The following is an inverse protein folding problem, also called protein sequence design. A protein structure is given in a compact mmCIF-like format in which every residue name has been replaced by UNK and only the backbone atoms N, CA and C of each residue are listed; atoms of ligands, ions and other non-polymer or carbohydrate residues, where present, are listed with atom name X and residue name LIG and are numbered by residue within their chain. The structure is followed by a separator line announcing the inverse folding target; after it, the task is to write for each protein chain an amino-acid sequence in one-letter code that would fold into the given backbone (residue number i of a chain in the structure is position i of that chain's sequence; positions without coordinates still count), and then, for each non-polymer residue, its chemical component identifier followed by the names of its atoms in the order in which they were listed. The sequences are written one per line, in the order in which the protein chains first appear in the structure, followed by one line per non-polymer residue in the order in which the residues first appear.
data_IF_897663325348
#
_entry.id   IF_897663325348
#
_cell.length_a   1.000
_cell.length_b   1.000
_cell.length_c   1.000
_cell.angle_alpha   90.00
_cell.angle_beta   90.00
_cell.angle_gamma   90.00
#
_symmetry.space_group_name_H-M   'P 1'
#
loop_
_entity.id
_entity.type
_entity.pdbx_description
1 polymer ?
#
# COMPACT_ATOMS: atom_id res chain seq x y z
N UNK A 1 -16.13 -1.27 5.74
CA UNK A 1 -16.64 -0.46 6.88
C UNK A 1 -17.43 0.64 6.54
N UNK A 2 -18.62 0.97 6.83
CA UNK A 2 -19.00 1.77 6.91
C UNK A 2 -19.34 2.92 8.32
N UNK A 3 -19.21 3.86 8.41
CA UNK A 3 -19.23 4.64 9.38
C UNK A 3 -20.45 5.94 8.89
N UNK A 4 -21.38 5.95 9.73
CA UNK A 4 -22.72 7.17 9.80
C UNK A 4 -22.30 8.06 10.96
N UNK A 5 -22.67 9.30 10.59
CA UNK A 5 -22.91 10.38 11.93
C UNK A 5 -24.41 10.56 11.99
N UNK A 6 -24.31 11.90 13.07
CA UNK A 6 -25.43 12.09 13.58
C UNK A 6 -26.37 12.66 12.47
N UNK A 7 -26.24 12.99 11.52
CA UNK A 7 -26.98 13.75 10.13
C UNK A 7 -27.07 12.88 9.04
N UNK A 8 -26.98 11.84 9.27
CA UNK A 8 -27.11 10.58 8.48
C UNK A 8 -25.82 10.70 7.13
N UNK A 9 -24.92 11.12 7.01
CA UNK A 9 -23.68 11.14 6.32
C UNK A 9 -22.26 9.86 6.47
N UNK A 10 -22.20 9.61 5.37
CA UNK A 10 -21.52 8.02 5.99
C UNK A 10 -19.87 8.15 5.33
N UNK A 11 -19.42 7.79 6.08
CA UNK A 11 -17.92 7.36 5.40
C UNK A 11 -17.33 5.96 4.59
N UNK A 12 -16.72 6.27 4.58
CA UNK A 12 -16.31 4.20 4.15
C UNK A 12 -14.97 4.17 4.01
N UNK A 13 -14.56 2.68 4.52
CA UNK A 13 -13.05 2.30 4.09
C UNK A 13 -13.29 0.37 3.84
N UNK A 14 -11.89 -0.02 3.59
CA UNK A 14 -12.24 -1.50 3.48
C UNK A 14 -11.13 -1.67 4.48
N UNK A 15 -10.79 -3.60 4.82
CA UNK A 15 -9.97 -4.17 5.58
C UNK A 15 -9.63 -4.83 4.39
N UNK A 16 -8.01 -5.08 3.94
CA UNK A 16 -7.22 -5.96 3.24
C UNK A 16 -6.40 -6.77 3.74
N UNK A 17 -6.50 -7.10 4.90
CA UNK A 17 -6.21 -8.38 5.52
C UNK A 17 -6.62 -10.04 5.09
N UNK A 18 -5.57 -10.43 5.09
CA UNK A 18 -5.57 -11.91 4.33
C UNK A 18 -6.14 -12.66 5.32
N UNK A 19 -6.92 -13.90 4.68
CA UNK A 19 -7.07 -15.23 5.19
C UNK A 19 -6.43 -15.97 6.34
N UNK A 20 -4.91 -15.60 6.13
CA UNK A 20 -4.33 -16.38 6.65
C UNK A 20 -2.45 -14.98 7.27
N UNK A 21 -1.82 -15.41 8.35
CA UNK A 21 -1.14 -14.12 8.47
C UNK A 21 0.46 -14.51 7.74
N UNK A 22 0.10 -14.53 6.88
CA UNK A 22 1.46 -14.56 5.73
C UNK A 22 2.45 -13.55 5.63
N UNK A 23 1.24 -11.94 5.45
CA UNK A 23 1.85 -10.92 5.34
C UNK A 23 2.09 -10.12 6.94
N UNK A 24 0.90 -10.41 7.92
CA UNK A 24 1.52 -9.61 8.86
C UNK A 24 0.34 -10.60 9.98
N UNK A 25 1.12 -10.65 11.14
CA UNK A 25 0.44 -11.54 12.29
C UNK A 25 -0.78 -11.63 12.20
N UNK A 26 -2.04 -10.21 11.97
CA UNK A 26 -3.27 -10.30 12.35
C UNK A 26 -3.51 -11.48 10.89
N UNK A 27 -5.46 -11.70 10.98
CA UNK A 27 -6.13 -11.96 9.82
C UNK A 27 -7.52 -11.46 9.48
N UNK A 28 -8.39 -11.20 8.51
CA UNK A 28 -9.69 -10.57 8.38
C UNK A 28 -10.33 -11.54 9.34
N UNK A 29 -10.58 -12.72 9.71
CA UNK A 29 -11.21 -13.14 10.73
C UNK A 29 -10.60 -12.21 12.31
N UNK A 30 -9.55 -12.33 12.91
CA UNK A 30 -9.54 -11.67 13.70
C UNK A 30 -9.79 -9.62 14.04
N UNK A 31 -9.12 -9.01 12.61
CA UNK A 31 -9.85 -8.14 12.51
C UNK A 31 -11.26 -7.79 12.57
N UNK A 32 -11.89 -8.50 11.73
CA UNK A 32 -13.57 -8.24 11.88
C UNK A 32 -14.06 -8.25 13.39
N UNK A 33 -13.58 -9.00 14.28
CA UNK A 33 -13.94 -9.23 15.86
C UNK A 33 -13.07 -8.00 16.66
N UNK A 34 -11.89 -7.42 16.09
CA UNK A 34 -11.19 -6.14 16.49
C UNK A 34 -12.14 -4.99 16.63
N UNK A 35 -12.41 -4.81 14.93
CA UNK A 35 -13.12 -3.65 14.70
C UNK A 35 -14.39 -3.57 15.45
N UNK A 36 -15.27 -4.50 15.36
CA UNK A 36 -16.55 -5.11 15.94
C UNK A 36 -16.37 -4.54 17.32
N UNK A 37 -15.38 -5.54 18.30
CA UNK A 37 -15.66 -5.62 20.04
C UNK A 37 -14.78 -4.51 20.33
N UNK A 38 -13.56 -3.82 19.47
CA UNK A 38 -12.57 -3.03 20.40
C UNK A 38 -12.44 -1.60 19.40
N UNK A 39 -12.62 -1.62 18.26
CA UNK A 39 -12.36 -0.28 17.77
C UNK A 39 -13.89 0.64 17.78
N UNK A 40 -14.93 -0.23 17.28
CA UNK A 40 -15.64 0.78 16.94
C UNK A 40 -16.13 0.80 18.22
N UNK A 41 -16.49 0.40 19.65
CA UNK A 41 -16.54 1.03 20.89
C UNK A 41 -15.92 1.99 21.21
N UNK A 42 -14.51 2.26 20.85
CA UNK A 42 -13.57 3.63 21.16
C UNK A 42 -14.02 4.83 20.18
N UNK A 43 -14.14 4.64 18.83
CA UNK A 43 -15.19 5.22 17.77
C UNK A 43 -16.07 5.50 18.28
N UNK A 44 -16.85 5.24 18.65
CA UNK A 44 -18.18 5.91 18.76
C UNK A 44 -18.85 6.50 20.50
N UNK A 45 -17.76 6.09 21.33
CA UNK A 45 -17.60 6.48 22.13
C UNK A 45 -17.66 7.84 22.50
N UNK A 46 -16.55 8.81 21.47
CA UNK A 46 -15.92 9.94 21.82
C UNK A 46 -16.55 10.72 20.23
N UNK A 47 -16.23 12.34 21.04
CA UNK A 47 -16.16 13.24 19.64
C UNK A 47 -14.66 13.60 19.07
N UNK A 48 -14.60 13.70 17.58
CA UNK A 48 -13.79 14.26 17.12
C UNK A 48 -13.60 15.13 16.61
N UNK A 49 -12.86 16.26 16.46
CA UNK A 49 -13.16 17.12 15.71
C UNK A 49 -12.53 17.71 13.89
N UNK A 50 -11.45 16.69 14.24
CA UNK A 50 -10.38 16.20 13.38
C UNK A 50 -10.26 14.49 13.03
N UNK A 51 -10.15 14.18 12.17
CA UNK A 51 -9.62 12.53 11.88
C UNK A 51 -8.40 11.73 12.74
N UNK A 52 -7.48 12.72 12.41
CA UNK A 52 -6.04 12.49 13.29
C UNK A 52 -6.24 12.21 14.57
N UNK A 53 -6.91 12.54 15.50
CA UNK A 53 -7.60 12.77 16.77
C UNK A 53 -8.50 11.41 17.47
N UNK A 54 -8.81 10.32 15.83
CA UNK A 54 -9.19 9.09 15.63
C UNK A 54 -7.83 8.50 15.76
N UNK A 55 -6.73 8.59 15.09
CA UNK A 55 -5.38 7.61 15.34
C UNK A 55 -4.85 7.99 16.30
N UNK A 56 -4.96 9.03 17.35
CA UNK A 56 -4.25 8.98 18.39
C UNK A 56 -5.05 8.44 19.08
N UNK A 57 -6.26 8.40 19.40
CA UNK A 57 -6.86 7.09 20.25
C UNK A 57 -6.61 5.79 20.41
N UNK A 58 -6.94 5.65 18.90
CA UNK A 58 -6.56 3.94 18.52
C UNK A 58 -4.52 3.76 18.82
N UNK A 59 -3.66 4.79 18.76
CA UNK A 59 -2.78 4.54 19.06
C UNK A 59 -2.40 4.02 20.56
N UNK A 60 -3.03 4.43 21.17
CA UNK A 60 -2.84 4.77 22.39
C UNK A 60 -4.09 3.59 23.54
N UNK A 61 -4.90 2.88 22.61
CA UNK A 61 -5.93 2.25 23.33
C UNK A 61 -4.84 0.34 23.21
N UNK A 62 -5.56 -0.19 24.62
CA UNK A 62 -4.49 -0.88 24.94
C UNK A 62 -4.40 -2.63 23.99
N UNK A 63 -3.34 -3.01 23.51
CA UNK A 63 -3.87 -4.34 22.58
C UNK A 63 -4.25 -3.90 21.05
N UNK A 64 -4.18 -2.70 21.04
CA UNK A 64 -4.83 -2.37 19.53
C UNK A 64 -3.22 -1.99 18.57
N UNK A 65 -1.80 -2.19 19.22
CA UNK A 65 -0.84 -1.96 18.58
C UNK A 65 -0.53 -3.39 17.39
N UNK A 66 -1.07 -5.01 17.68
CA UNK A 66 -0.86 -5.33 16.66
C UNK A 66 -1.58 -5.69 15.68
N UNK A 67 -2.72 -4.86 15.57
CA UNK A 67 -3.88 -4.77 14.55
C UNK A 67 -3.71 -3.42 13.57
N UNK A 68 -2.92 -3.02 12.70
CA UNK A 68 -2.52 -2.63 12.04
C UNK A 68 -3.58 -2.11 11.11
N UNK A 69 -4.20 -3.53 10.53
CA UNK A 69 -4.83 -3.86 9.43
C UNK A 69 -6.52 -3.12 9.50
N UNK A 70 -6.60 -3.69 11.10
CA UNK A 70 -8.20 -3.78 11.94
C UNK A 70 -7.78 -2.14 11.87
N UNK A 71 -7.54 -1.11 12.53
CA UNK A 71 -6.99 0.18 12.42
C UNK A 71 -7.46 0.93 11.26
N UNK A 72 -6.60 0.34 10.51
CA UNK A 72 -6.90 1.21 8.82
C UNK A 72 -8.35 0.68 8.05
N UNK A 73 -8.58 -0.12 8.62
CA UNK A 73 -10.40 -0.81 7.86
C UNK A 73 -11.34 0.40 8.34
N UNK A 74 -10.72 0.93 9.85
CA UNK A 74 -11.57 1.66 10.42
C UNK A 74 -11.53 3.53 10.38
N UNK A 75 -10.54 3.66 10.37
CA UNK A 75 -9.73 5.20 10.64
C UNK A 75 -9.76 6.02 9.10
N UNK A 76 -9.75 5.35 7.90
CA UNK A 76 -9.87 5.83 6.92
C UNK A 76 -11.21 5.96 6.70
N UNK A 77 -12.39 5.46 7.06
CA UNK A 77 -13.94 5.74 6.68
C UNK A 77 -14.19 7.47 7.64
N UNK A 78 -13.37 7.52 8.32
CA UNK A 78 -13.55 8.80 9.47
C UNK A 78 -13.36 9.67 8.66
N UNK A 79 -11.84 9.86 7.98
CA UNK A 79 -11.41 10.96 6.84
C UNK A 79 -12.02 10.73 5.73
N UNK A 80 -13.27 9.96 5.36
CA UNK A 80 -14.17 10.01 4.26
C UNK A 80 -15.16 10.51 4.43
N UNK A 81 -15.98 10.34 5.73
CA UNK A 81 -16.81 10.70 5.91
C UNK A 81 -16.30 12.83 6.81
N UNK A 82 -15.35 12.79 7.18
CA UNK A 82 -14.78 13.96 7.47
C UNK A 82 -14.50 15.15 6.25
N UNK A 83 -14.37 14.26 4.75
CA UNK A 83 -14.08 15.05 3.67
C UNK A 83 -15.71 15.40 3.21
N UNK A 84 -16.41 14.69 3.28
CA UNK A 84 -18.03 14.84 3.35
C UNK A 84 -18.19 15.66 3.75
N UNK A 85 -17.79 16.29 4.86
CA UNK A 85 -18.56 17.36 5.50
C UNK A 85 -18.10 18.43 5.84
N UNK A 86 -16.74 18.45 5.37
CA UNK A 86 -16.17 19.78 4.87
C UNK A 86 -16.35 20.36 3.71
N UNK A 87 -16.58 18.98 3.02
CA UNK A 87 -16.84 19.51 1.36
C UNK A 87 -15.42 19.60 0.18
N UNK A 88 -14.78 18.54 0.71
CA UNK A 88 -12.49 18.30 0.35
C UNK A 88 -12.93 17.05 -0.10
N UNK A 89 -11.94 16.88 -0.94
CA UNK A 89 -11.54 15.71 -1.54
C UNK A 89 -10.13 15.11 -0.40
N UNK A 90 -10.40 13.62 -0.15
CA UNK A 90 -8.84 13.46 0.25
C UNK A 90 -7.54 13.85 -0.12
N UNK A 91 -7.11 13.72 -1.20
CA UNK A 91 -5.93 14.48 -2.02
C UNK A 91 -5.52 15.43 -0.96
N UNK A 92 -6.61 16.82 -1.29
CA UNK A 92 -6.16 18.23 -0.39
C UNK A 92 -6.28 18.02 0.87
N UNK A 93 -6.92 17.14 1.54
CA UNK A 93 -6.71 17.22 3.05
C UNK A 93 -5.53 16.84 3.32
N UNK A 94 -5.11 15.87 2.96
CA UNK A 94 -3.61 15.17 3.50
C UNK A 94 -2.65 16.32 2.70
N UNK A 95 -2.65 16.92 2.05
CA UNK A 95 -1.65 17.94 1.61
C UNK A 95 -1.53 17.81 0.54
N UNK A 96 -1.97 17.08 -0.68
CA UNK A 96 -1.55 16.36 -2.07
C UNK A 96 -1.98 17.39 -2.51
N UNK A 97 -1.93 17.52 -4.52
CA UNK A 97 -2.42 18.21 -5.35
C UNK A 97 -3.85 17.96 -5.88
N UNK A 98 -4.52 19.02 -6.64
CA UNK A 98 -5.40 18.65 -7.24
C UNK A 98 -5.42 18.05 -8.61
N UNK A 99 -4.22 17.08 -8.59
CA UNK A 99 -4.74 16.44 -9.91
C UNK A 99 -5.48 15.62 -10.42
N UNK A 100 -6.08 15.84 -11.70
CA UNK A 100 -7.10 15.07 -12.57
C UNK A 100 -7.13 13.49 -12.66
N UNK A 101 -5.37 13.71 -12.81
CA UNK A 101 -4.66 12.36 -12.92
C UNK A 101 -3.67 12.03 -12.28
N UNK A 102 -3.34 10.98 -12.25
CA UNK A 102 -1.94 10.32 -11.85
C UNK A 102 -1.21 9.07 -12.15
N UNK A 103 -0.19 8.80 -12.67
CA UNK A 103 0.35 7.35 -13.30
C UNK A 103 -0.24 6.52 -12.48
N UNK A 104 -0.64 5.31 -13.39
CA UNK A 104 -0.78 4.22 -12.54
C UNK A 104 0.56 2.91 -12.51
N UNK A 105 0.79 2.16 -11.63
CA UNK A 105 1.26 0.98 -12.13
C UNK A 105 0.40 -0.22 -11.60
N UNK A 106 1.44 -0.98 -12.63
CA UNK A 106 0.71 -2.59 -12.47
C UNK A 106 2.07 -3.54 -11.52
N UNK A 107 1.11 -4.49 -11.39
CA UNK A 107 2.20 -5.53 -11.14
C UNK A 107 2.19 -6.81 -11.52
N UNK A 108 3.53 -7.66 -12.20
CA UNK A 108 3.27 -8.64 -12.45
C UNK A 108 3.56 -9.60 -11.65
N UNK A 109 3.62 -11.26 -11.73
CA UNK A 109 3.30 -12.01 -10.51
C UNK A 109 4.68 -12.96 -11.07
N UNK A 110 4.90 -13.82 -9.92
CA UNK A 110 5.74 -15.07 -10.79
C UNK A 110 5.09 -15.98 -11.64
N UNK A 111 6.21 -15.96 -12.69
CA UNK A 111 5.18 -17.10 -13.77
C UNK A 111 6.59 -17.29 -15.06
N UNK A 112 6.34 -18.14 -15.86
CA UNK A 112 7.34 -18.74 -17.01
C UNK A 112 7.57 -17.43 -17.89
N UNK A 113 8.98 -17.16 -18.33
CA UNK A 113 9.44 -15.99 -18.65
C UNK A 113 8.92 -15.42 -19.74
N UNK A 114 8.09 -16.62 -20.82
CA UNK A 114 7.49 -15.82 -21.66
C UNK A 114 6.02 -15.09 -21.66
N UNK A 115 5.18 -15.66 -20.36
CA UNK A 115 3.97 -15.49 -20.02
C UNK A 115 4.32 -13.70 -18.77
N UNK A 116 5.94 -13.59 -18.51
CA UNK A 116 6.03 -12.39 -18.09
C UNK A 116 6.11 -11.06 -19.21
N UNK A 117 6.87 -12.17 -19.99
CA UNK A 117 6.79 -10.90 -21.16
C UNK A 117 5.57 -10.46 -21.86
N UNK A 118 5.03 -11.76 -21.95
CA UNK A 118 3.43 -11.41 -22.70
C UNK A 118 2.74 -10.50 -21.80
N UNK A 119 2.67 -10.50 -20.40
CA UNK A 119 1.69 -9.51 -19.56
C UNK A 119 2.32 -8.02 -19.38
N UNK A 120 3.84 -8.16 -19.50
CA UNK A 120 4.52 -6.65 -19.48
C UNK A 120 3.97 -6.13 -20.90
N UNK A 121 4.50 -7.01 -21.72
CA UNK A 121 3.80 -6.06 -22.93
C UNK A 121 2.24 -5.46 -23.25
N UNK A 122 1.21 -6.67 -22.84
CA UNK A 122 0.27 -6.03 -22.70
C UNK A 122 -0.07 -4.90 -21.82
N UNK A 123 0.34 -4.70 -20.44
CA UNK A 123 0.59 -3.34 -19.89
C UNK A 123 0.90 -2.39 -19.96
N UNK A 124 2.22 -2.57 -20.75
CA UNK A 124 2.76 -1.55 -21.74
C UNK A 124 2.21 -0.97 -23.34
N UNK A 125 1.23 -1.63 -23.85
CA UNK A 125 0.05 -1.17 -24.99
C UNK A 125 -1.13 -1.26 -24.26
N UNK A 126 -1.31 -0.82 -23.00
CA UNK A 126 -2.02 0.02 -21.87
C UNK A 126 -1.56 1.18 -21.54
N UNK A 127 -0.22 1.17 -21.94
CA UNK A 127 0.10 3.11 -21.32
C UNK A 127 0.86 3.00 -20.01
N UNK A 128 0.76 1.56 -19.26
CA UNK A 128 1.93 1.72 -18.10
C UNK A 128 3.33 1.71 -18.55
N UNK A 129 3.71 3.06 -17.87
CA UNK A 129 5.42 3.72 -17.85
C UNK A 129 6.16 2.71 -16.55
N UNK A 130 5.33 2.01 -15.34
CA UNK A 130 5.97 1.51 -14.93
C UNK A 130 5.43 -0.26 -14.04
N UNK A 131 6.19 -0.95 -14.19
CA UNK A 131 5.76 -2.27 -13.46
C UNK A 131 6.68 -2.89 -12.77
N UNK A 132 6.09 -3.13 -11.87
CA UNK A 132 6.67 -4.15 -10.34
C UNK A 132 6.52 -5.51 -11.03
N UNK A 133 7.72 -6.31 -11.02
CA UNK A 133 7.93 -7.79 -11.07
C UNK A 133 7.96 -8.53 -10.03
N UNK A 134 7.46 -9.57 -9.30
CA UNK A 134 7.76 -10.29 -8.48
C UNK A 134 8.97 -11.21 -8.96
N UNK A 135 9.86 -11.31 -8.32
CA UNK A 135 11.05 -11.80 -8.60
C UNK A 135 11.35 -13.21 -7.66
N UNK A 136 11.48 -14.28 -7.75
CA UNK A 136 12.41 -15.40 -6.61
C UNK A 136 13.78 -16.17 -7.87
N UNK A 137 14.82 -16.07 -6.29
CA UNK A 137 16.28 -16.55 -7.04
C UNK A 137 16.26 -17.06 -8.50
N UNK A 138 15.83 -18.08 -8.74
CA UNK A 138 15.92 -19.07 -9.81
C UNK A 138 15.60 -18.37 -10.78
N UNK A 139 14.52 -17.83 -11.62
CA UNK A 139 14.16 -16.84 -12.33
C UNK A 139 14.16 -15.36 -12.81
N UNK A 140 14.60 -15.14 -11.60
CA UNK A 140 14.42 -13.70 -11.57
C UNK A 140 15.53 -13.05 -13.11
N UNK A 141 16.79 -13.07 -12.85
CA UNK A 141 17.55 -12.85 -14.12
C UNK A 141 17.47 -12.90 -15.66
N UNK A 142 16.70 -14.11 -15.75
CA UNK A 142 15.97 -14.54 -16.99
C UNK A 142 14.61 -13.35 -17.32
N UNK A 143 13.77 -13.89 -16.29
CA UNK A 143 12.39 -13.07 -17.03
C UNK A 143 12.95 -11.30 -16.75
N UNK A 144 13.67 -10.36 -15.96
CA UNK A 144 14.03 -9.16 -15.67
C UNK A 144 14.98 -9.09 -17.08
N UNK A 145 15.82 -9.59 -17.69
CA UNK A 145 16.86 -9.22 -18.38
C UNK A 145 15.73 -9.18 -20.04
N UNK A 146 14.70 -10.26 -20.03
CA UNK A 146 13.76 -11.06 -21.34
C UNK A 146 13.06 -9.51 -21.23
N UNK A 147 12.30 -9.03 -20.16
CA UNK A 147 11.82 -8.14 -20.25
C UNK A 147 12.39 -6.70 -20.80
N UNK A 148 13.61 -6.19 -20.11
CA UNK A 148 14.26 -5.03 -20.32
C UNK A 148 15.24 -5.28 -21.59
N UNK A 149 15.14 -6.12 -22.23
CA UNK A 149 15.46 -6.16 -23.59
C UNK A 149 14.37 -5.80 -24.62
N UNK A 150 12.99 -6.06 -24.39
CA UNK A 150 11.81 -5.40 -24.95
C UNK A 150 11.64 -4.34 -24.85
N UNK A 151 11.72 -3.52 -23.38
CA UNK A 151 11.10 -1.97 -23.09
C UNK A 151 12.94 -1.76 -22.27
N UNK A 152 13.54 -1.03 -22.81
CA UNK A 152 14.86 -0.55 -22.37
C UNK A 152 14.45 0.61 -21.43
N UNK A 153 13.37 1.64 -21.64
CA UNK A 153 13.11 2.91 -20.79
C UNK A 153 11.73 2.55 -19.78
N UNK A 154 11.21 1.22 -19.46
CA UNK A 154 9.78 0.72 -18.98
C UNK A 154 10.81 1.43 -17.29
N UNK A 155 10.30 1.83 -16.67
CA UNK A 155 10.42 1.99 -15.13
C UNK A 155 10.10 0.33 -14.71
N UNK A 156 10.88 -0.31 -14.47
CA UNK A 156 10.87 -1.77 -13.48
C UNK A 156 11.39 -1.76 -12.42
N UNK A 157 10.41 -2.05 -10.93
CA UNK A 157 10.80 -2.19 -10.14
C UNK A 157 10.71 -3.87 -9.82
N UNK A 158 11.84 -4.43 -9.03
CA UNK A 158 11.62 -5.38 -8.59
C UNK A 158 11.25 -6.16 -7.06
N UNK A 159 10.22 -7.08 -7.20
CA UNK A 159 9.95 -7.25 -6.24
C UNK A 159 9.84 -8.40 -4.93
N UNK A 160 11.07 -8.91 -4.43
CA UNK A 160 11.66 -10.69 -3.74
C UNK A 160 10.47 -10.80 -2.76
N UNK A 161 9.70 -10.07 -2.01
CA UNK A 161 9.09 -10.58 -0.66
C UNK A 161 9.29 -11.89 -0.06
N UNK A 162 10.82 -11.25 0.69
CA UNK A 162 12.01 -11.91 1.18
C UNK A 162 12.48 -13.20 0.64
N UNK A 163 12.31 -13.26 -0.74
CA UNK A 163 12.34 -14.85 -1.24
C UNK A 163 14.14 -15.18 -1.15
N UNK A 164 15.10 -14.41 -1.16
CA UNK A 164 16.28 -14.08 -1.75
C UNK A 164 17.55 -14.07 -0.14
N UNK A 165 18.49 -14.22 -0.19
CA UNK A 165 19.66 -14.35 1.04
C UNK A 165 20.79 -13.81 0.62
N UNK A 166 21.97 -13.80 1.33
CA UNK A 166 23.15 -13.67 0.87
C UNK A 166 24.28 -14.57 -0.03
N UNK A 167 23.24 -15.95 -0.07
CA UNK A 167 24.07 -16.79 -1.04
C UNK A 167 23.48 -16.29 -2.51
N UNK A 168 22.48 -15.48 -2.85
CA UNK A 168 21.98 -14.76 -4.52
C UNK A 168 22.40 -13.24 -4.74
N UNK A 169 23.92 -12.78 -3.45
CA UNK A 169 24.10 -11.60 -4.05
C UNK A 169 24.98 -11.37 -5.60
N UNK A 170 25.29 -12.45 -5.69
CA UNK A 170 25.91 -12.83 -7.76
C UNK A 170 24.45 -12.41 -8.47
N UNK A 171 23.31 -13.01 -7.94
CA UNK A 171 22.05 -12.70 -8.86
C UNK A 171 21.73 -11.29 -8.68
N UNK A 172 21.42 -10.67 -7.30
CA UNK A 172 21.47 -9.57 -6.65
C UNK A 172 22.37 -8.27 -7.81
N UNK A 173 23.55 -8.59 -8.06
CA UNK A 173 24.34 -7.83 -8.41
C UNK A 173 24.09 -7.81 -10.29
N UNK A 174 24.06 -8.95 -10.42
CA UNK A 174 23.54 -8.89 -12.07
C UNK A 174 21.87 -8.34 -12.43
N UNK A 175 21.07 -8.52 -11.44
CA UNK A 175 19.86 -7.44 -11.67
C UNK A 175 20.08 -5.63 -11.58
N UNK A 176 20.90 -5.85 -10.53
CA UNK A 176 21.64 -4.12 -10.35
C UNK A 176 21.97 -3.65 -11.76
N UNK A 177 22.39 -4.66 -12.34
CA UNK A 177 23.20 -4.14 -13.67
C UNK A 177 22.21 -3.77 -14.77
N UNK A 178 20.78 -4.41 -14.58
CA UNK A 178 19.78 -4.26 -15.73
C UNK A 178 18.50 -3.18 -15.02
N UNK A 179 19.83 -2.42 -14.15
CA UNK A 179 18.87 -0.59 -14.12
C UNK A 179 17.66 -0.88 -13.71
N UNK A 180 16.83 -1.85 -12.57
CA UNK A 180 15.70 -1.59 -11.85
C UNK A 180 15.85 -0.14 -10.85
N UNK A 181 14.50 0.23 -11.03
CA UNK A 181 14.21 1.55 -9.93
C UNK A 181 14.55 1.24 -8.48
N UNK A 182 14.19 0.09 -7.87
CA UNK A 182 14.70 -0.70 -6.73
C UNK A 182 14.18 -2.11 -7.17
N UNK A 183 15.20 -3.13 -5.76
CA UNK A 183 14.64 -4.19 -5.38
C UNK A 183 14.07 -3.96 -4.09
N UNK A 184 13.28 -4.37 -3.70
CA UNK A 184 12.42 -4.55 -2.44
C UNK A 184 11.82 -5.59 -2.32
N UNK A 185 12.48 -5.78 -0.60
CA UNK A 185 12.47 -6.66 0.16
C UNK A 185 13.11 -7.98 -0.38
N UNK A 186 14.39 -7.57 -0.60
CA UNK A 186 15.25 -9.16 -1.02
C UNK A 186 15.71 -9.69 -0.05
N UNK A 187 15.88 -9.85 1.15
CA UNK A 187 16.23 -11.09 2.06
C UNK A 187 15.27 -11.19 3.06
N UNK A 188 15.22 -13.11 2.97
CA UNK A 188 14.77 -13.50 4.05
C UNK A 188 15.12 -13.15 5.76
N UNK A 189 14.31 -13.10 6.53
CA UNK A 189 14.42 -12.41 7.89
C UNK A 189 15.05 -13.63 8.64
N UNK A 190 14.51 -14.85 8.05
CA UNK A 190 14.73 -16.46 9.06
C UNK A 190 16.34 -16.56 8.69
N UNK A 191 16.66 -16.06 7.72
CA UNK A 191 18.28 -16.76 6.92
C UNK A 191 19.21 -16.17 8.03
N UNK A 192 19.79 -17.00 8.04
CA UNK A 192 20.92 -16.83 9.43
C UNK A 192 22.35 -16.91 8.24
N UNK A 193 23.28 -16.07 7.71
CA UNK A 193 24.13 -15.81 6.55
C UNK A 193 25.78 -16.39 7.68
N UNK A 194 26.57 -16.77 6.46
CA UNK A 194 27.46 -17.44 7.65
C UNK A 194 28.48 -16.45 8.45
N UNK A 195 28.48 -14.77 8.57
CA UNK A 195 28.56 -13.86 9.24
C UNK A 195 28.32 -13.83 10.70
N UNK A 196 26.86 -14.42 10.52
CA UNK A 196 26.55 -14.83 11.80
C UNK A 196 25.19 -13.45 12.07
N UNK A 197 25.29 -12.16 11.07
CA UNK A 197 24.79 -11.08 11.73
C UNK A 197 23.15 -11.44 11.09
N UNK A 198 22.35 -11.02 12.61
CA UNK A 198 21.25 -11.66 12.20
C UNK A 198 20.39 -10.78 12.49
N UNK A 199 20.49 -9.13 12.46
CA UNK A 199 19.63 -8.26 12.32
C UNK A 199 19.25 -7.73 10.59
N UNK A 200 18.22 -7.90 10.21
CA UNK A 200 17.81 -7.49 8.87
C UNK A 200 18.08 -6.52 7.96
N UNK A 201 18.42 -5.35 8.59
CA UNK A 201 18.17 -4.13 8.37
C UNK A 201 20.09 -3.76 8.15
N UNK A 202 20.51 -4.47 9.28
CA UNK A 202 21.79 -4.49 8.45
C UNK A 202 22.44 -4.94 7.24
N UNK A 203 21.79 -6.10 7.35
CA UNK A 203 22.05 -7.26 6.18
C UNK A 203 21.43 -6.53 5.11
N UNK A 204 20.74 -5.64 4.91
CA UNK A 204 19.80 -5.35 3.77
C UNK A 204 20.92 -3.79 3.49
N UNK A 205 21.12 -3.37 4.83
CA UNK A 205 22.62 -1.96 4.44
C UNK A 205 23.92 -2.54 3.75
N UNK A 206 24.24 -3.86 4.17
CA UNK A 206 25.82 -4.44 3.74
C UNK A 206 25.04 -4.75 2.12
N UNK A 207 23.99 -4.97 1.50
CA UNK A 207 23.31 -5.26 0.44
C UNK A 207 23.37 -4.07 -0.15
N UNK A 208 23.01 -2.78 0.26
CA UNK A 208 22.85 -1.61 -0.39
C UNK A 208 24.30 -1.05 -0.52
N UNK A 209 25.05 -1.40 0.14
CA UNK A 209 26.37 -0.86 -0.24
C UNK A 209 27.13 -1.75 -1.65
N UNK A 210 26.45 -2.90 -1.89
CA UNK A 210 26.91 -3.09 -2.94
C UNK A 210 26.23 -3.10 -4.25
N UNK A 211 25.14 -2.78 -4.10
CA UNK A 211 24.26 -2.19 -5.60
C UNK A 211 24.02 -0.54 -5.12
N UNK A 212 23.77 -0.66 -6.58
CA UNK A 212 23.79 1.00 -7.43
C UNK A 212 22.21 1.58 -7.08
N UNK A 213 21.20 0.53 -7.04
CA UNK A 213 19.56 0.13 -7.04
C UNK A 213 19.34 0.61 -5.88
N UNK A 214 18.27 0.93 -5.38
CA UNK A 214 17.75 1.19 -4.39
C UNK A 214 16.99 -0.13 -3.51
N UNK A 215 17.56 -0.44 -2.35
CA UNK A 215 17.04 -1.70 -1.57
C UNK A 215 15.65 -0.91 -1.27
N UNK A 216 14.37 -1.52 -1.21
CA UNK A 216 13.31 -0.76 -1.05
C UNK A 216 12.27 -1.69 0.51
N UNK A 217 12.25 -0.97 1.26
CA UNK A 217 11.77 -1.86 2.34
C UNK A 217 10.08 -1.33 1.93
N UNK A 218 9.58 -2.42 2.62
CA UNK A 218 8.06 -2.89 2.57
C UNK A 218 7.92 -3.89 4.07
N UNK A 219 7.61 -5.04 4.07
CA UNK A 219 7.23 -6.17 5.11
C UNK A 219 8.26 -5.78 6.14
N UNK A 220 9.43 -5.84 5.88
CA UNK A 220 10.25 -5.21 7.48
C UNK A 220 9.98 -4.22 7.96
N UNK A 221 9.12 -3.07 7.63
CA UNK A 221 8.83 -1.81 8.59
C UNK A 221 7.10 -1.46 8.61
N UNK A 222 7.33 -2.07 9.69
CA UNK A 222 5.46 -2.00 10.10
C UNK A 222 5.52 -1.13 11.47
N UNK A 223 6.34 -1.44 12.65
CA UNK A 223 6.18 -0.45 13.71
C UNK A 223 7.33 0.56 13.56
N UNK A 224 6.95 1.84 14.37
CA UNK A 224 8.01 3.03 15.16
C UNK A 224 9.33 2.23 15.26
N UNK A 225 9.63 1.61 15.69
CA UNK A 225 10.34 0.43 16.30
C UNK A 225 11.63 0.07 14.82
N UNK A 226 10.96 -0.63 14.02
CA UNK A 226 11.28 -0.99 12.75
C UNK A 226 11.70 0.15 11.98
N UNK A 227 10.69 1.13 12.18
CA UNK A 227 11.43 2.66 11.38
C UNK A 227 12.46 3.16 12.11
N UNK A 228 12.73 3.16 13.12
CA UNK A 228 14.09 3.86 14.05
C UNK A 228 15.34 3.41 13.53
N UNK A 229 15.11 1.51 13.70
CA UNK A 229 16.15 0.97 13.61
C UNK A 229 16.57 1.03 12.04
N UNK A 230 15.79 0.70 11.02
CA UNK A 230 16.13 1.10 9.37
C UNK A 230 16.76 2.38 9.14
N UNK A 231 15.87 3.19 9.87
CA UNK A 231 16.88 5.06 9.37
C UNK A 231 18.44 5.17 10.81
N UNK A 232 18.69 4.60 11.51
CA UNK A 232 20.09 4.06 11.94
C UNK A 232 20.62 3.77 11.20
N UNK A 233 20.31 3.54 9.35
CA UNK A 233 21.51 2.96 8.54
C UNK A 233 20.59 3.49 7.00
N UNK A 234 21.86 5.02 7.43
CA UNK A 234 21.46 6.36 6.53
C UNK A 234 21.89 5.53 4.75
N UNK A 235 22.07 4.84 4.48
CA UNK A 235 22.02 3.90 3.01
C UNK A 235 20.94 2.92 2.97
N UNK A 236 19.91 3.10 3.97
CA UNK A 236 18.71 2.39 3.09
C UNK A 236 17.67 3.86 3.07
N UNK A 237 17.27 3.85 1.70
CA UNK A 237 17.35 4.80 1.64
C UNK A 237 15.44 5.10 0.49
N UNK A 238 15.19 3.74 0.20
CA UNK A 238 13.29 3.77 -0.36
C UNK A 238 12.39 2.57 0.85
N UNK A 239 11.85 3.38 0.61
CA UNK A 239 10.36 3.13 1.66
C UNK A 239 9.16 2.89 0.62
N UNK A 240 8.55 1.59 0.91
CA UNK A 240 6.77 1.67 0.27
C UNK A 240 6.10 1.97 1.58
N UNK A 241 5.00 2.52 1.03
CA UNK A 241 4.02 2.85 2.38
C UNK A 241 2.61 2.23 1.90
N UNK A 242 2.20 2.49 2.98
CA UNK A 242 0.97 1.37 3.01
C UNK A 242 -0.06 1.41 4.09
N UNK A 243 -1.00 2.51 3.80
CA UNK A 243 -2.12 2.54 4.33
C UNK A 243 -2.63 1.06 5.69
N UNK A 244 -2.71 0.43 4.58
CA UNK A 244 -3.03 -0.87 5.44
C UNK A 244 -1.98 -1.22 6.88
N UNK A 245 -0.98 -1.12 6.47
CA UNK A 245 0.14 -1.58 7.32
C UNK A 245 0.89 -0.90 8.31
N UNK A 246 0.61 0.56 8.51
CA UNK A 246 0.43 1.66 9.06
C UNK A 246 -0.46 1.89 10.17
N UNK A 247 -1.46 1.56 9.81
CA UNK A 247 -3.01 1.50 10.50
C UNK A 247 -3.68 2.61 10.49
N UNK A 248 -3.58 2.86 9.28
CA UNK A 248 -4.53 4.30 8.87
C UNK A 248 -3.78 5.28 8.14
N UNK A 249 -4.37 6.25 7.30
CA UNK A 249 -3.88 7.30 6.75
C UNK A 249 -3.27 8.44 7.65
N UNK A 250 -3.99 8.94 8.76
CA UNK A 250 -2.83 9.52 8.90
C UNK A 250 -1.44 9.24 9.86
N UNK A 251 -1.25 7.97 9.64
CA UNK A 251 0.02 6.80 10.42
C UNK A 251 1.15 7.08 9.46
N UNK A 252 0.04 6.93 8.14
CA UNK A 252 0.84 6.74 6.97
C UNK A 252 1.77 8.42 6.81
N UNK A 253 0.91 9.00 6.86
CA UNK A 253 0.87 10.59 6.42
C UNK A 253 2.28 10.96 7.27
N UNK A 254 1.97 10.67 8.59
CA UNK A 254 2.92 10.52 9.72
C UNK A 254 4.63 10.33 9.63
N UNK A 255 4.68 8.95 8.74
CA UNK A 255 5.64 8.40 8.53
C UNK A 255 6.31 9.14 6.92
N UNK A 256 5.27 9.26 6.21
CA UNK A 256 5.22 10.08 4.98
C UNK A 256 6.52 10.93 5.35
N UNK A 257 5.84 12.20 6.06
CA UNK A 257 6.31 13.42 6.46
C UNK A 257 7.60 13.36 6.82
N UNK A 258 8.33 11.94 7.95
CA UNK A 258 8.92 11.78 8.25
C UNK A 258 10.53 11.45 7.50
N UNK A 259 9.63 10.72 6.23
CA UNK A 259 10.84 9.77 5.45
C UNK A 259 11.12 11.43 4.81
N UNK A 260 10.60 11.58 4.61
CA UNK A 260 10.67 13.20 3.15
C UNK A 260 11.43 14.29 4.19
N UNK A 261 11.63 14.60 5.24
CA UNK A 261 12.05 15.22 6.42
C UNK A 261 13.88 14.50 6.51
N UNK A 262 13.63 13.82 6.16
CA UNK A 262 14.83 12.93 5.67
C UNK A 262 15.39 12.48 4.47
N UNK A 263 15.29 13.07 3.35
CA UNK A 263 15.19 13.19 2.18
C UNK A 263 15.42 11.53 1.42
N UNK A 264 14.33 10.62 2.39
CA UNK A 264 14.26 9.50 1.57
C UNK A 264 13.44 9.70 0.81
N UNK A 265 13.23 8.06 -0.02
CA UNK A 265 12.46 7.70 -1.34
C UNK A 265 11.20 7.34 -1.09
N UNK A 266 10.04 7.65 -1.38
CA UNK A 266 8.75 7.01 -0.55
C UNK A 266 7.91 7.03 -1.66
N UNK A 267 7.21 5.75 -2.39
CA UNK A 267 6.02 5.83 -2.76
C UNK A 267 5.42 4.78 -2.26
N UNK A 268 3.55 5.05 -3.00
CA UNK A 268 2.70 4.11 -2.47
C UNK A 268 2.71 2.72 -3.07
N UNK A 269 2.82 1.80 -2.13
CA UNK A 269 2.19 0.40 -2.52
C UNK A 269 1.17 0.22 -2.48
N UNK A 270 0.78 -1.01 -2.97
CA UNK A 270 -0.67 -1.57 -2.72
C UNK A 270 -0.83 -3.18 -2.17
N UNK A 271 -1.83 -3.27 -2.05
CA UNK A 271 -2.40 -4.28 -1.49
C UNK A 271 -3.40 -5.29 -2.75
N UNK A 272 -3.90 -6.11 -2.48
CA UNK A 272 -5.67 -6.67 -3.05
C UNK A 272 -6.69 -6.24 -2.88
N UNK A 273 -6.28 -4.56 -3.00
CA UNK A 273 -7.58 -3.47 -3.04
C UNK A 273 -8.58 -3.29 -3.79
N UNK A 274 -9.70 -3.45 -3.14
CA UNK A 274 -10.92 -2.67 -4.06
C UNK A 274 -10.36 -1.33 -4.47
N UNK A 275 -11.83 -0.61 -5.62
CA UNK A 275 -11.57 0.92 -6.10
C UNK A 275 -11.77 1.74 -4.60
N UNK A 276 -12.17 1.34 -3.37
CA UNK A 276 -12.00 2.17 -2.00
C UNK A 276 -10.66 2.52 -1.81
N UNK A 277 -9.63 1.00 -1.61
CA UNK A 277 -8.78 1.74 -0.64
C UNK A 277 -7.95 2.21 -1.98
N UNK A 278 -7.70 1.81 -3.51
CA UNK A 278 -7.27 2.25 -4.76
C UNK A 278 -7.23 4.07 -4.81
N UNK A 279 -8.49 4.36 -4.36
CA UNK A 279 -8.53 5.82 -4.31
C UNK A 279 -8.03 6.75 -3.04
N UNK A 280 -7.73 5.49 -2.14
CA UNK A 280 -6.73 6.31 -0.69
C UNK A 280 -5.33 6.67 -1.34
N UNK A 281 -5.04 5.55 -1.86
CA UNK A 281 -3.80 4.83 -2.45
C UNK A 281 -3.34 6.04 -3.51
N UNK A 282 -4.47 6.58 -4.90
CA UNK A 282 -4.04 7.80 -5.33
C UNK A 282 -3.85 9.12 -5.23
N UNK A 283 -4.77 9.08 -4.10
CA UNK A 283 -4.73 10.58 -3.33
C UNK A 283 -3.08 10.87 -2.71
N UNK A 284 -2.55 9.48 -2.07
CA UNK A 284 -1.37 9.85 -1.58
C UNK A 284 0.15 9.89 -2.53
N UNK A 285 -0.66 9.52 -3.41
CA UNK A 285 0.51 9.77 -4.90
C UNK A 285 0.17 10.95 -5.21
N UNK A 286 -0.60 12.13 -4.88
CA UNK A 286 -0.55 13.03 -4.95
C UNK A 286 0.39 14.22 -4.04
N UNK A 287 1.11 13.54 -3.39
CA UNK A 287 1.13 14.18 -2.63
C UNK A 287 2.96 14.56 -3.01
N UNK A 288 3.40 15.70 -2.45
CA UNK A 288 5.10 16.57 -2.94
C UNK A 288 5.66 15.40 -2.91
N UNK A 289 6.99 14.85 -3.69
CA UNK A 289 7.78 14.56 -3.66
C UNK A 289 7.19 12.52 -3.52
N UNK A 290 6.43 12.35 -3.94
CA UNK A 290 6.12 11.01 -4.66
C UNK A 290 6.85 10.19 -6.04
N UNK A 291 8.19 9.78 -5.80
CA UNK A 291 9.03 9.69 -6.47
C UNK A 291 8.69 8.51 -7.64
N UNK A 292 7.84 7.38 -7.31
CA UNK A 292 7.20 6.60 -8.03
C UNK A 292 5.91 6.47 -8.41
N UNK A 293 5.43 5.79 -9.23
CA UNK A 293 3.99 5.93 -9.77
C UNK A 293 3.48 5.05 -8.55
N UNK A 294 2.39 5.09 -8.34
CA UNK A 294 1.64 3.71 -6.76
C UNK A 294 1.70 2.32 -7.44
N UNK A 295 1.41 1.41 -6.90
CA UNK A 295 0.93 0.20 -7.12
C UNK A 295 -0.74 0.44 -7.50
N UNK A 296 -1.21 1.16 -8.27
CA UNK A 296 -2.59 1.42 -8.29
C UNK A 296 -2.96 1.34 -10.01
N UNK A 297 -3.30 0.32 -10.25
CA UNK A 297 -4.24 -0.21 -11.34
C UNK A 297 -5.74 0.09 -11.24
N UNK A 298 -6.37 -0.50 -11.94
CA UNK A 298 -7.74 -0.44 -12.48
C UNK A 298 -8.24 -2.01 -11.56
N UNK A 299 -9.41 -1.55 -10.65
CA UNK A 299 -10.12 -3.07 -10.38
C UNK A 299 -9.78 -4.55 -11.30
N UNK A 300 -9.95 -4.51 -12.12
CA UNK A 300 -10.21 -5.79 -13.26
C UNK A 300 -8.77 -6.36 -12.87
N UNK A 301 -7.86 -5.61 -12.37
CA UNK A 301 -6.34 -6.84 -12.19
C UNK A 301 -6.77 -7.65 -11.25
N UNK A 302 -7.76 -7.79 -10.13
CA UNK A 302 -7.24 -8.72 -9.33
C UNK A 302 -9.53 -8.97 -9.02
N UNK A 303 -10.22 -8.33 -9.60
CA UNK A 303 -11.72 -8.57 -9.35
C UNK A 303 -12.04 -8.29 -10.34
N UNK A 304 -13.70 -9.08 -10.88
CA UNK A 304 -14.77 -8.62 -11.27
C UNK A 304 -15.23 -8.02 -11.79
N UNK A 305 -15.55 -6.92 -10.83
CA UNK A 305 -16.51 -6.15 -9.70
C UNK A 305 -15.97 -5.35 -9.19
N UNK A 306 -15.84 -3.75 -9.12
CA UNK A 306 -15.44 -3.12 -8.02
C UNK A 306 -16.77 -2.87 -6.88
N UNK A 307 -15.95 -2.71 -5.82
CA UNK A 307 -16.85 -2.76 -4.45
C UNK A 307 -17.39 -0.70 -4.89
N UNK A 308 -16.52 -0.24 -5.07
CA UNK A 308 -17.27 1.42 -5.34
C UNK A 308 -17.25 1.75 -6.48
N UNK A 309 -18.21 2.85 -6.67
CA UNK A 309 -19.21 3.66 -7.38
C UNK A 309 -18.91 4.84 -7.41
N UNK A 310 -18.65 5.80 -8.80
CA UNK A 310 -18.13 5.31 -9.82
C UNK A 310 -16.63 4.37 -9.72
N UNK A 311 -16.16 3.27 -10.49
CA UNK A 311 -15.07 2.42 -10.65
C UNK A 311 -13.69 3.60 -10.66
N UNK A 312 -12.59 3.39 -10.07
CA UNK A 312 -11.67 4.37 -10.73
C UNK A 312 -11.11 3.80 -12.28
N UNK A 313 -11.21 4.61 -12.60
CA UNK A 313 -11.11 4.53 -14.54
C UNK A 313 -9.47 4.39 -14.72
N UNK A 314 -8.82 3.11 -15.28
CA UNK A 314 -7.58 3.14 -16.20
C UNK A 314 -7.84 3.91 -17.37
N UNK A 315 -6.93 4.90 -17.89
CA UNK A 315 -6.64 5.76 -19.23
C UNK A 315 -5.52 5.55 -19.96
N UNK A 316 -5.07 4.58 -20.47
CA UNK A 316 -3.23 5.07 -20.94
C UNK A 316 -2.75 5.24 -19.75
N UNK A 317 -2.50 4.35 -18.75
CA UNK A 317 -1.67 4.18 -18.18
C UNK A 317 -2.11 5.06 -16.85
N UNK A 318 -3.00 6.09 -17.25
CA UNK A 318 -3.22 7.08 -16.14
C UNK A 318 -4.73 7.23 -15.46
N UNK A 319 -4.87 7.27 -14.21
CA UNK A 319 -5.93 6.98 -12.92
C UNK A 319 -7.07 8.67 -13.35
N UNK A 320 -7.93 8.71 -13.82
CA UNK A 320 -8.67 9.15 -13.55
C UNK A 320 -9.35 9.46 -11.78
N UNK A 321 -9.04 10.68 -11.79
CA UNK A 321 -8.84 11.33 -10.42
C UNK A 321 -10.04 12.21 -10.06
N UNK A 322 -10.59 12.79 -10.90
CA UNK A 322 -12.22 13.83 -10.82
C UNK A 322 -13.45 13.24 -11.39
N UNK A 323 -13.04 11.79 -11.22
CA UNK A 323 -14.41 11.18 -11.73
C UNK A 323 -14.78 11.01 -10.18
N UNK A 324 -16.12 11.25 -9.70
CA UNK A 324 -16.99 12.43 -10.31
C UNK A 324 -16.42 13.72 -9.97
N UNK A 325 -17.23 14.58 -10.95
CA UNK A 325 -16.34 15.80 -10.90
C UNK A 325 -16.69 16.44 -9.59
N UNK A 326 -15.48 17.17 -9.48
CA UNK A 326 -15.55 17.26 -7.72
C UNK A 326 -15.63 16.78 -7.04
N UNK A 327 -14.57 15.26 -6.91
CA UNK A 327 -14.73 14.74 -5.61
C UNK A 327 -14.62 14.96 -3.95
N UNK A 328 -15.36 14.74 -3.10
CA UNK A 328 -15.63 14.62 -1.71
C UNK A 328 -15.35 13.65 -1.13
N UNK A 329 -14.38 13.93 0.05
CA UNK A 329 -14.18 12.31 0.26
C UNK A 329 -13.06 11.31 -0.03
N UNK A 330 -13.14 10.50 -0.46
CA UNK A 330 -12.97 9.43 -1.67
C UNK A 330 -13.43 9.42 -3.09
N UNK A 331 -14.55 10.37 -3.01
CA UNK A 331 -14.93 10.56 -4.41
C UNK A 331 -15.69 9.44 -4.60
N UNK A 332 -16.44 8.63 -4.18
CA UNK A 332 -17.49 7.01 -4.34
C UNK A 332 -18.19 6.93 -3.08
N UNK A 333 -19.31 5.99 -3.58
CA UNK A 333 -19.75 5.59 -2.90
C UNK A 333 -19.50 3.58 -2.69
N UNK A 334 -20.16 2.84 -1.92
CA UNK A 334 -20.34 1.34 -2.00
C UNK A 334 -21.58 1.01 -3.06
N UNK A 335 -20.91 0.32 -3.61
CA UNK A 335 -22.08 -0.75 -5.11
C UNK A 335 -22.90 -1.62 -3.96
N UNK A 336 -23.35 -1.29 -3.37
CA UNK A 336 -24.40 -1.83 -1.85
C UNK A 336 -25.45 -3.34 -2.77
N UNK A 337 -25.76 -3.10 -4.30
CA UNK A 337 -26.49 -3.90 -4.93
C UNK A 337 -25.31 -5.25 -5.11
N UNK A 338 -24.03 -5.18 -5.54
CA UNK A 338 -22.96 -5.94 -5.55
C UNK A 338 -22.88 -6.64 -4.51
N UNK A 339 -22.72 -5.67 -2.89
CA UNK A 339 -22.05 -5.97 -2.07
C UNK A 339 -22.94 -6.77 -1.15
N UNK A 340 -23.71 -6.66 -1.19
CA UNK A 340 -25.13 -7.61 -0.16
C UNK A 340 -25.74 -8.80 -0.38
N UNK A 341 -25.35 -9.09 -1.55
CA UNK A 341 -25.81 -10.96 -2.11
C UNK A 341 -24.52 -11.73 -2.09
N UNK A 342 -23.40 -10.56 -1.54
CA UNK A 342 -21.81 -11.49 -1.52
C UNK A 342 -21.76 -11.40 -0.12
N UNK A 343 -22.74 -10.96 1.02
CA UNK A 343 -21.86 -10.36 2.47
C UNK A 343 -22.17 -11.99 3.00
N UNK A 344 -21.14 -12.20 4.17
CA UNK A 344 -21.02 -13.53 4.24
C UNK A 344 -21.44 -13.34 5.93
N UNK A 345 -21.38 -11.39 6.75
CA UNK A 345 -21.62 -11.33 7.73
C UNK A 345 -21.61 -10.10 7.94
N UNK A 346 -22.86 -9.15 8.14
CA UNK A 346 -23.07 -7.79 8.61
C UNK A 346 -23.08 -7.62 10.38
N UNK A 347 -22.43 -6.78 10.73
CA UNK A 347 -22.39 -6.65 12.48
C UNK A 347 -22.71 -4.64 12.21
N UNK A 348 -23.70 -3.98 12.68
CA UNK A 348 -24.16 -2.40 13.20
C UNK A 348 -23.94 -2.15 14.74
N UNK A 349 -22.97 -1.69 14.89
CA UNK A 349 -22.17 -1.57 16.64
C UNK A 349 -22.77 0.41 16.45
N UNK A 350 -23.59 -0.04 17.68
CA UNK A 350 -23.84 2.05 17.78
C UNK A 350 -23.77 2.10 18.96
N UNK A 351 -24.07 3.60 19.18
CA UNK A 351 -24.10 3.77 20.62
C UNK A 351 -25.05 3.91 21.57
N UNK A 352 -26.10 3.34 21.28
CA UNK A 352 -26.93 2.82 22.32
C UNK A 352 -27.30 1.10 22.34
N UNK A 353 -25.87 0.11 22.41
CA UNK A 353 -25.40 -0.80 22.67
C UNK A 353 -25.80 -1.90 21.68
#
# INVERSE_FOLDING_TARGET
VEVEDWAGRTGISECVSFATNWYLPETIGEDYAVVRDSIAPVVLGERYLHPSEVSASLATFPGLAKYPMAKAAVEPAIWDLYGKIVGQPLSKMIGGSNAEKILGGAVVGIAPVEDVRAAVNSLVAQGYTRVKMKIEPETALECVAAVRADHPDLTLMLDANQSFDESYLDVLCKLDALNPACIEEPYNPNYVPNSGERNLFVRLSLLQDELKTMVCLDESVVTASDMEAAMGLDNLRCYALKIAKFGGIQPTLDFYHWMRSLGKTVWMGGMFDTGVSKRMHAAFATLPGMDLPPDVSDYSAYFAHDTALPPLELKHGELVLNAPKNPVGLGCILDKEYLQPTAIDEVKVTTEG
#
